data_IF_718867915781
#
_entry.id   IF_718867915781
#
_cell.length_a   1.000
_cell.length_b   1.000
_cell.length_c   1.000
_cell.angle_alpha   90.00
_cell.angle_beta   90.00
_cell.angle_gamma   90.00
#
_symmetry.space_group_name_H-M   'P 1'
#
loop_
_entity.id
_entity.type
_entity.pdbx_description
1 polymer ?
#
# COMPACT_ATOMS: atom_id res chain seq x y z
N UNK A 1 15.12 7.65 2.70
CA UNK A 1 14.78 6.04 2.47
C UNK A 1 13.21 6.01 1.50
N UNK A 2 13.22 5.15 0.75
CA UNK A 2 11.87 4.82 0.21
C UNK A 2 11.49 4.10 1.05
N UNK A 3 9.91 4.21 0.98
CA UNK A 3 8.79 3.44 1.87
C UNK A 3 7.53 3.22 0.78
N UNK A 4 7.15 1.06 0.59
CA UNK A 4 5.90 0.90 0.00
C UNK A 4 5.15 1.27 0.90
N UNK A 5 3.70 2.08 0.00
CA UNK A 5 2.41 2.06 1.23
C UNK A 5 1.74 1.29 0.50
N UNK A 6 0.96 0.35 1.26
CA UNK A 6 -0.07 -0.46 1.24
C UNK A 6 -1.74 -0.04 1.48
N UNK A 7 -2.45 -0.60 1.19
CA UNK A 7 -4.37 -0.27 0.66
C UNK A 7 -4.43 -0.27 2.81
N UNK A 8 -4.13 -1.00 3.18
CA UNK A 8 -4.36 -0.61 4.68
C UNK A 8 -3.45 0.46 5.40
N UNK A 9 -2.66 0.84 5.14
CA UNK A 9 -2.15 1.99 5.51
C UNK A 9 -2.90 3.05 5.47
N UNK A 10 -3.17 3.74 3.81
CA UNK A 10 -4.32 4.85 2.80
C UNK A 10 -5.00 4.50 3.65
N UNK A 11 -6.02 3.32 3.42
CA UNK A 11 -7.24 3.31 4.35
C UNK A 11 -7.25 3.85 5.61
N UNK A 12 -6.37 3.56 6.84
CA UNK A 12 -6.49 3.95 7.52
C UNK A 12 -5.66 5.64 8.38
N UNK A 13 -5.67 6.25 6.88
CA UNK A 13 -5.34 7.78 7.25
C UNK A 13 -6.90 8.54 6.93
N UNK A 14 -7.20 7.59 5.87
CA UNK A 14 -8.39 8.11 5.98
C UNK A 14 -9.77 7.86 6.67
N UNK A 15 -9.89 6.66 7.46
CA UNK A 15 -10.86 6.51 8.14
C UNK A 15 -10.34 7.00 9.92
N UNK A 16 -10.97 7.89 9.86
CA UNK A 16 -10.61 8.24 11.71
C UNK A 16 -11.09 7.16 12.74
N UNK A 17 -12.20 6.52 12.32
CA UNK A 17 -12.80 5.13 13.20
C UNK A 17 -11.91 3.57 13.48
N UNK A 18 -11.13 4.01 12.49
CA UNK A 18 -10.20 2.64 12.11
C UNK A 18 -9.45 2.59 12.96
N UNK A 19 -9.29 1.55 13.52
CA UNK A 19 -8.26 1.36 14.94
C UNK A 19 -6.86 1.52 14.84
N UNK A 20 -6.60 1.76 13.61
CA UNK A 20 -4.58 1.81 13.30
C UNK A 20 -4.78 3.06 13.02
N UNK A 21 -6.20 4.24 12.58
CA UNK A 21 -5.88 5.81 12.34
C UNK A 21 -4.84 6.54 12.72
N UNK A 22 -4.49 6.47 14.59
CA UNK A 22 -3.59 7.46 15.04
C UNK A 22 -2.51 6.85 14.54
N UNK A 23 -2.00 5.80 14.57
CA UNK A 23 -0.70 4.97 13.95
C UNK A 23 -0.22 5.75 12.65
N UNK A 24 -1.56 4.94 11.90
CA UNK A 24 -1.29 5.73 10.60
C UNK A 24 -0.84 7.48 10.18
N UNK A 25 -1.47 7.90 11.13
CA UNK A 25 -1.19 9.49 10.28
C UNK A 25 -0.07 9.92 11.67
N UNK A 26 0.72 9.30 12.44
CA UNK A 26 1.91 9.30 12.89
C UNK A 26 2.99 9.28 12.50
N UNK A 27 2.91 8.15 11.39
CA UNK A 27 3.60 7.04 11.07
C UNK A 27 3.78 8.10 9.16
N UNK A 28 2.82 8.66 8.79
CA UNK A 28 2.76 9.54 7.83
C UNK A 28 3.37 10.93 7.92
N UNK A 29 3.17 11.52 9.13
CA UNK A 29 3.47 12.86 9.16
C UNK A 29 5.66 12.60 9.36
N UNK A 30 5.75 11.52 10.13
CA UNK A 30 6.79 11.39 10.15
C UNK A 30 7.68 11.12 9.08
N UNK A 31 7.19 10.19 7.85
CA UNK A 31 7.42 9.92 6.78
C UNK A 31 7.70 11.27 5.67
N UNK A 32 6.63 11.77 6.08
CA UNK A 32 6.77 13.57 5.05
C UNK A 32 7.70 14.52 5.45
N UNK A 33 7.77 14.43 6.81
CA UNK A 33 8.97 15.16 7.46
C UNK A 33 9.97 14.28 7.07
N UNK A 34 10.72 13.62 7.16
CA UNK A 34 12.02 13.27 6.91
C UNK A 34 12.39 13.31 5.26
N UNK A 35 10.97 13.23 4.70
CA UNK A 35 11.36 13.63 3.39
C UNK A 35 11.35 12.22 1.86
N UNK A 36 10.74 11.33 2.75
CA UNK A 36 11.10 10.30 2.21
C UNK A 36 10.11 10.14 1.30
N UNK A 37 10.80 9.21 0.02
CA UNK A 37 10.14 9.17 -0.78
C UNK A 37 9.00 7.79 -0.88
N UNK A 38 7.37 8.16 -1.41
CA UNK A 38 6.58 7.38 -0.90
C UNK A 38 6.28 6.55 -2.07
N UNK A 39 5.42 5.36 -2.37
CA UNK A 39 5.99 4.73 -3.62
C UNK A 39 4.38 3.70 -3.37
N UNK A 40 3.54 3.45 -3.80
CA UNK A 40 2.93 2.64 -3.87
C UNK A 40 2.65 2.06 -6.07
N UNK A 41 1.65 1.12 -6.16
CA UNK A 41 1.47 0.75 -7.57
C UNK A 41 -0.29 1.16 -7.80
N UNK A 42 -0.42 0.78 -8.81
CA UNK A 42 -1.95 1.19 -9.56
C UNK A 42 -3.09 -0.19 -9.15
N UNK A 43 -2.55 -1.20 -8.96
CA UNK A 43 -3.01 -1.86 -8.34
C UNK A 43 -3.63 -2.07 -6.56
N UNK A 44 -2.53 -1.45 -6.02
CA UNK A 44 -2.93 -0.95 -4.48
C UNK A 44 -4.33 -0.17 -4.92
N UNK A 45 -3.60 1.30 -5.56
CA UNK A 45 -4.77 2.24 -5.73
C UNK A 45 -6.54 1.46 -6.47
N UNK A 46 -6.34 0.88 -7.25
CA UNK A 46 -7.73 0.35 -7.41
C UNK A 46 -8.43 -0.43 -6.08
N UNK A 47 -7.60 -1.29 -5.38
CA UNK A 47 -8.15 -1.61 -4.55
C UNK A 47 -8.38 -0.66 -3.04
N UNK A 48 -7.82 0.21 -3.09
CA UNK A 48 -7.89 1.73 -2.30
C UNK A 48 -9.23 2.35 -2.33
N UNK A 49 -9.04 2.77 -4.05
CA UNK A 49 -10.62 3.79 -4.31
C UNK A 49 -11.36 2.77 -4.11
N UNK A 50 -11.55 1.62 -4.30
CA UNK A 50 -12.92 0.68 -3.76
C UNK A 50 -12.84 0.52 -2.83
N UNK A 51 -12.45 0.28 -2.09
CA UNK A 51 -12.24 0.07 -0.29
C UNK A 51 -12.86 1.13 0.14
N UNK A 52 -12.21 2.75 0.14
CA UNK A 52 -12.83 3.81 0.60
C UNK A 52 -13.74 4.34 -0.43
N UNK A 53 -14.37 4.69 -1.07
CA UNK A 53 -15.83 4.66 -1.85
C UNK A 53 -16.65 3.67 -1.39
N UNK A 54 -16.82 2.47 -1.12
CA UNK A 54 -17.79 1.71 -0.38
C UNK A 54 -18.08 1.61 0.99
N UNK A 55 -16.67 2.21 1.89
CA UNK A 55 -16.91 2.29 2.76
C UNK A 55 -17.13 3.50 3.24
N UNK A 56 -16.59 4.75 3.34
CA UNK A 56 -16.43 6.61 3.63
C UNK A 56 -16.95 7.07 2.49
N UNK A 57 -17.12 6.77 1.31
CA UNK A 57 -18.23 7.68 0.22
C UNK A 57 -17.08 8.37 -0.70
N UNK A 58 -17.70 8.87 -1.95
CA UNK A 58 -17.10 10.00 -2.76
C UNK A 58 -16.57 10.99 -2.27
N UNK A 59 -17.24 11.90 -1.51
CA UNK A 59 -16.15 12.63 -0.71
C UNK A 59 -15.14 12.33 0.22
N UNK A 60 -14.57 10.96 0.40
CA UNK A 60 -13.34 10.55 1.22
C UNK A 60 -12.95 9.98 -0.33
N UNK A 61 -13.12 10.11 -1.27
CA UNK A 61 -12.15 9.97 -2.43
C UNK A 61 -11.73 10.79 -2.74
N UNK A 62 -12.45 11.64 -2.95
CA UNK A 62 -12.23 13.05 -3.45
C UNK A 62 -10.75 13.56 -2.54
N UNK A 63 -10.99 13.88 -1.15
CA UNK A 63 -10.09 13.75 -0.17
C UNK A 63 -8.57 12.79 -0.59
N UNK A 64 -8.57 11.18 -0.71
CA UNK A 64 -7.74 10.59 -1.07
C UNK A 64 -6.80 11.29 -2.18
N UNK A 65 -7.50 11.33 -3.42
CA UNK A 65 -7.27 11.74 -4.53
C UNK A 65 -6.63 13.06 -4.52
N UNK A 66 -7.11 14.24 -4.04
CA UNK A 66 -6.56 16.02 -4.08
C UNK A 66 -5.42 15.73 -2.82
N UNK A 67 -5.58 14.76 -1.33
CA UNK A 67 -4.79 15.64 -0.39
C UNK A 67 -3.92 14.46 -0.43
N UNK A 68 -4.20 13.18 -0.47
CA UNK A 68 -3.23 11.95 0.23
C UNK A 68 -2.04 11.73 -1.61
N UNK A 69 -2.61 11.17 -2.55
CA UNK A 69 -2.05 10.91 -3.51
C UNK A 69 -0.88 11.32 -4.36
N UNK A 70 -1.42 12.93 -4.55
CA UNK A 70 -0.03 13.74 -4.76
C UNK A 70 1.43 13.70 -4.29
N UNK A 71 1.14 13.08 -2.97
CA UNK A 71 2.52 13.01 -2.59
C UNK A 71 2.93 11.70 -2.44
N UNK A 72 2.73 10.64 -2.87
CA UNK A 72 2.66 9.47 -3.90
C UNK A 72 3.21 9.07 -4.65
N UNK A 73 4.23 8.91 -5.30
CA UNK A 73 4.94 7.65 -6.37
C UNK A 73 4.05 6.88 -6.79
N UNK A 74 3.28 7.03 -8.24
CA UNK A 74 2.91 5.90 -8.51
C UNK A 74 3.58 4.95 -9.39
N UNK A 75 4.29 3.70 -9.42
CA UNK A 75 4.25 2.96 -10.48
C UNK A 75 3.30 1.96 -10.52
N UNK A 76 3.45 2.01 -11.84
CA UNK A 76 2.37 1.37 -12.69
C UNK A 76 2.94 -0.09 -12.92
N UNK A 77 2.30 -0.82 -12.84
CA UNK A 77 2.45 -2.44 -13.16
C UNK A 77 1.99 -2.84 -14.65
N UNK A 78 3.38 -3.39 -14.87
CA UNK A 78 3.55 -3.29 -16.43
C UNK A 78 2.85 -4.99 -16.43
N UNK A 79 2.77 -5.86 -17.79
CA UNK A 79 2.32 -7.32 -18.26
C UNK A 79 3.29 -7.80 -17.28
N UNK A 80 4.50 -7.86 -17.25
CA UNK A 80 5.54 -8.81 -16.90
C UNK A 80 5.87 -8.65 -15.12
N UNK A 81 5.31 -7.73 -14.31
CA UNK A 81 5.09 -7.84 -13.36
C UNK A 81 4.01 -8.44 -13.19
N UNK A 82 2.83 -7.64 -13.65
CA UNK A 82 1.53 -9.10 -13.65
C UNK A 82 1.74 -10.26 -13.24
N UNK A 83 2.20 -10.86 -14.43
CA UNK A 83 2.59 -12.30 -14.95
C UNK A 83 3.17 -12.64 -13.63
N UNK A 84 4.31 -12.30 -13.15
CA UNK A 84 5.36 -12.71 -11.87
C UNK A 84 4.79 -12.59 -10.42
N UNK A 85 3.55 -11.68 -10.36
CA UNK A 85 2.50 -11.63 -9.36
C UNK A 85 1.67 -12.65 -9.57
N UNK A 86 1.09 -13.22 -10.45
CA UNK A 86 0.19 -14.45 -10.85
C UNK A 86 0.88 -15.64 -10.15
N UNK A 87 1.97 -16.05 -11.12
CA UNK A 87 2.80 -16.59 -10.62
C UNK A 87 3.24 -17.04 -9.44
N UNK A 88 3.69 -16.29 -8.77
CA UNK A 88 3.70 -16.20 -7.01
C UNK A 88 2.45 -16.56 -6.10
N UNK A 89 1.16 -15.89 -6.67
CA UNK A 89 0.04 -16.00 -6.16
C UNK A 89 -0.18 -17.61 -6.32
N UNK A 90 -0.29 -17.95 -7.10
CA UNK A 90 -0.24 -19.66 -7.43
C UNK A 90 0.36 -20.33 -6.72
N UNK A 91 1.50 -20.11 -7.06
CA UNK A 91 2.85 -20.88 -6.06
C UNK A 91 2.75 -20.77 -4.86
N UNK A 92 2.10 -19.93 -3.94
CA UNK A 92 2.05 -19.59 -2.55
C UNK A 92 0.79 -20.35 -1.92
N UNK A 93 -0.11 -20.45 -2.99
CA UNK A 93 -1.13 -21.37 -2.87
C UNK A 93 -2.50 -20.69 -1.01
N UNK A 94 -2.00 -19.88 -0.99
CA UNK A 94 -2.82 -19.23 0.25
C UNK A 94 -4.16 -18.60 0.12
N UNK A 95 -4.96 -18.74 0.87
CA UNK A 95 -6.73 -17.77 0.51
C UNK A 95 -6.32 -16.30 1.03
N UNK A 96 -5.50 -16.32 2.03
CA UNK A 96 -5.75 -14.81 2.83
C UNK A 96 -4.71 -14.11 1.85
N UNK A 97 -3.94 -14.51 0.86
CA UNK A 97 -2.82 -13.75 0.29
C UNK A 97 -3.36 -13.65 -1.26
N UNK A 98 -3.40 -11.92 -1.15
CA UNK A 98 -4.10 -11.73 -2.78
C UNK A 98 -3.13 -11.15 -3.96
N UNK A 99 -3.72 -10.87 -4.49
CA UNK A 99 -2.88 -10.73 -5.93
C UNK A 99 -2.21 -9.31 -5.93
N UNK A 100 -3.27 -8.42 -5.31
CA UNK A 100 -2.16 -7.07 -5.08
C UNK A 100 -1.08 -7.50 -4.10
N UNK A 101 -1.42 -8.07 -3.30
CA UNK A 101 -0.02 -8.64 -1.86
C UNK A 101 0.59 -9.10 -2.72
N UNK A 102 0.70 -10.24 -3.79
CA UNK A 102 1.88 -10.17 -4.70
C UNK A 102 2.70 -9.75 -5.44
N UNK A 103 1.91 -8.84 -6.22
CA UNK A 103 2.64 -7.53 -6.67
C UNK A 103 3.28 -7.06 -5.98
N UNK A 104 2.81 -6.21 -4.75
CA UNK A 104 3.16 -5.35 -4.41
C UNK A 104 4.61 -5.99 -4.05
N UNK A 105 4.77 -7.20 -3.30
CA UNK A 105 5.96 -7.63 -2.95
C UNK A 105 6.80 -8.00 -3.97
N UNK A 106 6.84 -8.50 -5.49
CA UNK A 106 7.47 -8.64 -6.41
C UNK A 106 8.33 -7.23 -6.73
N UNK A 107 7.53 -5.64 -6.79
CA UNK A 107 7.75 -4.69 -7.34
C UNK A 107 8.68 -4.20 -5.95
N UNK A 108 8.72 -4.59 -4.49
CA UNK A 108 9.75 -3.75 -3.53
C UNK A 108 10.61 -4.72 -4.12
N UNK A 109 10.88 -5.89 -4.44
CA UNK A 109 12.08 -6.75 -4.26
C UNK A 109 12.64 -6.37 -5.94
N UNK A 110 11.63 -5.73 -6.59
CA UNK A 110 12.47 -5.25 -8.10
C UNK A 110 13.29 -4.10 -7.81
N UNK A 111 12.61 -3.17 -7.16
CA UNK A 111 12.82 -1.94 -6.92
C UNK A 111 14.20 -2.20 -5.41
N UNK A 112 14.20 -2.66 -4.77
CA UNK A 112 15.00 -2.91 -3.69
C UNK A 112 14.67 -2.03 -2.70
N UNK A 113 13.11 -1.78 -2.57
CA UNK A 113 12.31 -1.00 -1.29
C UNK A 113 12.24 -2.07 0.01
N UNK A 114 13.05 -1.68 1.33
CA UNK A 114 12.38 -2.82 2.04
C UNK A 114 12.19 -2.52 3.29
N UNK A 115 11.39 -1.36 3.08
CA UNK A 115 10.66 -0.55 4.19
C UNK A 115 8.78 -0.91 3.54
N UNK A 116 8.12 -0.93 3.94
CA UNK A 116 6.16 -0.89 4.12
C UNK A 116 5.98 -0.22 4.99
N UNK A 117 4.87 0.58 4.35
CA UNK A 117 3.86 1.44 5.48
C UNK A 117 2.75 0.76 5.14
N UNK A 118 2.58 -0.41 6.08
CA UNK A 118 1.21 -1.09 6.35
C UNK A 118 1.06 -1.76 7.61
N UNK A 119 -0.58 -2.05 7.60
CA UNK A 119 -0.67 -2.79 8.74
C UNK A 119 -1.08 -4.35 8.80
N UNK A 120 -0.60 -4.83 7.39
CA UNK A 120 -0.92 -6.00 6.86
C UNK A 120 0.11 -7.10 7.32
N UNK A 121 0.63 -8.13 8.30
CA UNK A 121 1.44 -8.70 8.36
C UNK A 121 2.26 -9.41 7.76
N UNK A 122 1.26 -9.79 6.31
CA UNK A 122 2.05 -10.56 5.22
C UNK A 122 3.29 -9.65 4.69
N UNK A 123 3.49 -8.37 5.08
CA UNK A 123 4.64 -7.68 4.52
C UNK A 123 6.53 -8.12 5.39
N UNK A 124 5.67 -8.31 6.80
CA UNK A 124 6.47 -8.91 7.54
C UNK A 124 6.97 -10.38 7.26
N UNK A 125 5.78 -11.16 7.44
CA UNK A 125 6.53 -12.60 6.96
C UNK A 125 7.30 -12.69 5.53
N UNK A 126 6.90 -11.81 4.77
CA UNK A 126 7.91 -11.71 3.15
C UNK A 126 9.46 -11.06 3.55
N UNK A 127 9.83 -10.96 4.53
CA UNK A 127 11.04 -10.06 5.24
C UNK A 127 11.47 -8.76 4.94
N UNK A 128 10.21 -7.85 4.92
CA UNK A 128 10.07 -6.61 4.66
C UNK A 128 9.91 -5.73 6.31
N UNK A 129 10.71 -4.51 6.17
CA UNK A 129 10.50 -4.23 7.62
C UNK A 129 8.80 -3.27 7.82
N UNK A 130 8.18 -3.46 8.38
CA UNK A 130 6.79 -2.92 8.31
C UNK A 130 6.97 -1.70 9.60
N UNK A 131 6.23 -0.29 8.98
CA UNK A 131 6.02 1.09 9.58
C UNK A 131 4.11 0.67 9.82
N UNK A 132 3.93 1.27 10.81
CA UNK A 132 4.32 1.86 12.41
C UNK A 132 5.14 0.58 12.99
#
# INVERSE_FOLDING_TARGET
MRAFIDTSALYALLDRDDENHRRAKDAWTILLKNGNTLITNNYVLVEAFALIQHRLGIEAVRGFQNDILHLVNVEFVDAELHRSGVSALLSASRRNLSLVDCISFEMMRTLEIRTAFAFDPHFREQGFHLLP
#
